data_IF_486781359391
#
_entry.id   IF_486781359391
#
_cell.length_a   1.000
_cell.length_b   1.000
_cell.length_c   1.000
_cell.angle_alpha   90.00
_cell.angle_beta   90.00
_cell.angle_gamma   90.00
#
_symmetry.space_group_name_H-M   'P 1'
#
loop_
_entity.id
_entity.type
_entity.pdbx_description
1 polymer ?
#
# COMPACT_ATOMS: atom_id res chain seq x y z
N UNK A 1 11.06 -22.89 -64.29
CA UNK A 1 11.48 -22.61 -63.40
C UNK A 1 12.16 -21.55 -62.40
N UNK A 2 12.48 -19.92 -63.14
CA UNK A 2 12.74 -19.11 -62.39
C UNK A 2 11.58 -18.79 -61.51
N UNK A 3 10.40 -18.40 -61.83
CA UNK A 3 9.55 -18.08 -61.49
C UNK A 3 9.05 -19.05 -60.14
N UNK A 4 9.34 -20.58 -59.67
CA UNK A 4 9.13 -21.10 -58.45
C UNK A 4 10.47 -20.75 -57.26
N UNK A 5 11.36 -20.36 -58.07
CA UNK A 5 12.73 -19.73 -56.97
C UNK A 5 12.08 -18.52 -56.25
N UNK A 6 11.45 -17.23 -57.17
CA UNK A 6 11.15 -16.36 -56.63
C UNK A 6 9.80 -16.46 -55.72
N UNK A 7 9.15 -17.08 -56.02
CA UNK A 7 7.84 -17.36 -55.02
C UNK A 7 8.34 -18.06 -53.70
N UNK A 8 9.13 -19.42 -53.96
CA UNK A 8 9.83 -19.82 -52.67
C UNK A 8 10.81 -18.72 -51.65
N UNK A 9 11.37 -17.77 -52.31
CA UNK A 9 12.68 -17.07 -51.57
C UNK A 9 11.13 -15.70 -51.12
N UNK A 10 10.20 -15.39 -51.60
CA UNK A 10 9.27 -14.48 -51.45
C UNK A 10 8.50 -14.93 -49.92
N UNK A 11 7.71 -16.04 -49.69
CA UNK A 11 7.23 -16.82 -48.71
C UNK A 11 8.51 -17.39 -47.99
N UNK A 12 9.20 -17.14 -48.06
CA UNK A 12 10.33 -17.72 -46.76
C UNK A 12 10.92 -16.48 -46.23
N UNK A 13 11.00 -15.55 -46.76
CA UNK A 13 11.40 -14.36 -45.89
C UNK A 13 9.91 -13.38 -45.67
N UNK A 14 8.99 -13.64 -45.67
CA UNK A 14 7.72 -13.55 -45.59
C UNK A 14 7.33 -14.37 -44.09
N UNK A 15 7.56 -15.33 -44.20
CA UNK A 15 7.65 -16.74 -42.77
C UNK A 15 8.39 -15.92 -41.79
N UNK A 16 10.05 -15.59 -42.26
CA UNK A 16 10.67 -14.82 -41.41
C UNK A 16 10.43 -13.78 -40.81
N UNK A 17 9.89 -12.82 -41.82
CA UNK A 17 9.36 -11.49 -40.97
C UNK A 17 7.94 -11.40 -40.09
N UNK A 18 7.16 -12.66 -40.53
CA UNK A 18 6.08 -13.35 -39.48
C UNK A 18 6.33 -13.61 -37.47
N UNK A 19 8.09 -14.53 -37.98
CA UNK A 19 8.24 -15.00 -37.42
C UNK A 19 9.20 -13.98 -35.64
N UNK A 20 9.33 -12.78 -36.45
CA UNK A 20 9.94 -11.81 -36.14
C UNK A 20 9.56 -10.97 -35.47
N UNK A 21 8.25 -10.59 -36.01
CA UNK A 21 7.00 -9.94 -35.11
C UNK A 21 5.94 -10.46 -34.40
N UNK A 22 6.47 -11.84 -34.34
CA UNK A 22 5.60 -12.65 -33.16
C UNK A 22 6.40 -12.60 -32.15
N UNK A 23 8.11 -12.82 -32.16
CA UNK A 23 8.98 -12.80 -30.92
C UNK A 23 8.93 -11.43 -30.84
N UNK A 24 8.79 -10.01 -31.32
CA UNK A 24 8.90 -8.86 -30.81
C UNK A 24 7.61 -8.19 -30.38
N UNK A 25 6.53 -8.72 -30.57
CA UNK A 25 5.26 -8.89 -30.02
C UNK A 25 5.31 -9.19 -28.47
N UNK A 26 5.66 -10.46 -28.44
CA UNK A 26 6.05 -11.45 -26.87
C UNK A 26 7.16 -10.56 -26.03
N UNK A 27 8.22 -9.79 -26.77
CA UNK A 27 8.80 -9.01 -26.06
C UNK A 27 8.05 -7.67 -25.13
N UNK A 28 7.19 -7.62 -25.25
CA UNK A 28 6.04 -6.54 -24.46
C UNK A 28 5.32 -7.16 -23.45
N UNK A 29 6.16 -7.02 -22.61
CA UNK A 29 5.85 -7.15 -21.74
C UNK A 29 4.33 -6.39 -20.91
N UNK A 30 3.04 -6.51 -20.90
CA UNK A 30 1.89 -5.77 -20.41
C UNK A 30 1.95 -5.50 -19.37
N UNK A 31 2.40 -4.30 -18.92
CA UNK A 31 2.97 -3.85 -17.39
C UNK A 31 1.12 -3.35 -16.89
N UNK A 32 0.81 -3.71 -16.43
CA UNK A 32 -0.60 -3.45 -16.09
C UNK A 32 -0.31 -2.02 -15.44
N UNK A 33 -1.47 -1.06 -16.02
CA UNK A 33 -1.61 0.67 -15.43
C UNK A 33 -1.89 0.72 -14.17
N UNK A 34 -1.87 1.37 -13.42
CA UNK A 34 -1.31 1.43 -12.05
C UNK A 34 -3.03 1.95 -12.20
N UNK A 35 -3.87 0.84 -10.98
CA UNK A 35 -4.97 1.12 -10.78
C UNK A 35 -5.60 1.62 -9.22
N UNK A 36 -6.39 2.11 -8.80
CA UNK A 36 -6.91 2.36 -7.91
C UNK A 36 -7.40 0.98 -7.30
N UNK A 37 -7.60 0.13 -5.92
CA UNK A 37 -8.16 -0.43 -5.82
C UNK A 37 -8.74 -0.39 -4.57
N UNK A 38 -10.25 -0.52 -4.43
CA UNK A 38 -10.12 -0.31 -2.59
C UNK A 38 -9.67 -1.84 -1.76
N UNK A 39 -9.14 -1.87 -0.82
CA UNK A 39 -8.57 -2.41 0.33
C UNK A 39 -9.52 -2.93 1.57
N UNK A 40 -10.49 -3.79 1.59
CA UNK A 40 -10.84 -4.12 2.75
C UNK A 40 -10.28 -3.96 3.96
N UNK A 41 -11.06 -3.03 4.95
CA UNK A 41 -10.61 -3.13 6.32
C UNK A 41 -11.18 -3.85 7.06
N UNK A 42 -10.27 -4.19 8.16
CA UNK A 42 -11.12 -4.98 9.57
C UNK A 42 -12.22 -4.98 9.93
N UNK A 43 -13.63 -5.53 10.28
CA UNK A 43 -14.98 -5.11 10.71
C UNK A 43 -15.18 -4.42 11.41
N UNK A 44 -14.57 -3.76 12.83
CA UNK A 44 -14.16 -3.25 13.73
C UNK A 44 -13.77 -1.83 12.91
N UNK A 45 -13.46 -1.39 12.04
CA UNK A 45 -12.92 -0.38 11.81
C UNK A 45 -13.37 -0.15 10.31
N UNK A 46 -14.26 -0.66 9.73
CA UNK A 46 -14.42 -0.92 8.50
C UNK A 46 -15.22 0.27 7.81
N UNK A 47 -15.85 1.02 8.95
CA UNK A 47 -16.50 2.51 9.04
C UNK A 47 -16.12 3.57 9.17
N UNK A 48 -14.82 3.74 9.65
CA UNK A 48 -13.91 4.53 10.28
C UNK A 48 -13.38 5.71 9.50
N UNK A 49 -13.17 6.30 9.67
CA UNK A 49 -12.87 8.46 9.51
C UNK A 49 -11.35 8.52 9.88
N UNK A 50 -10.66 7.78 8.61
CA UNK A 50 -8.91 7.83 9.16
C UNK A 50 -8.73 9.58 8.49
N UNK A 51 -7.67 9.95 9.14
CA UNK A 51 -7.29 11.43 8.97
C UNK A 51 -5.74 11.20 8.40
N UNK A 52 -4.86 10.76 8.97
CA UNK A 52 -3.38 10.17 8.62
C UNK A 52 -3.52 8.87 8.24
N UNK A 53 -2.22 8.65 7.21
CA UNK A 53 -1.47 7.43 6.70
C UNK A 53 -0.13 7.64 6.94
N UNK A 54 0.60 6.77 7.26
CA UNK A 54 2.25 6.98 7.65
C UNK A 54 2.62 5.22 7.37
N UNK A 55 3.55 5.30 6.25
CA UNK A 55 4.45 4.22 6.08
C UNK A 55 5.89 4.65 6.42
N UNK A 56 6.53 3.77 7.11
CA UNK A 56 7.95 4.05 7.71
C UNK A 56 9.35 3.60 6.27
N UNK A 57 9.96 4.77 6.37
CA UNK A 57 10.36 5.50 5.45
C UNK A 57 11.84 4.10 4.81
N UNK A 58 11.97 4.13 6.29
CA UNK A 58 13.15 2.62 6.80
C UNK A 58 12.65 1.45 6.13
N UNK A 59 11.44 0.82 6.05
CA UNK A 59 10.82 -0.36 5.95
C UNK A 59 9.36 0.23 5.55
N UNK A 60 9.38 0.06 3.94
CA UNK A 60 7.79 0.81 3.69
C UNK A 60 6.51 -0.22 3.68
N UNK A 61 6.91 -1.62 4.47
CA UNK A 61 5.93 -2.63 4.32
C UNK A 61 5.47 -2.49 5.64
N UNK A 62 5.62 -1.74 6.53
CA UNK A 62 4.93 -1.18 7.50
C UNK A 62 4.17 -0.06 7.32
N UNK A 63 3.48 0.28 7.55
CA UNK A 63 2.27 1.52 7.73
C UNK A 63 1.25 1.35 8.78
N UNK A 64 0.93 2.15 9.25
CA UNK A 64 -0.39 2.80 9.80
C UNK A 64 -0.74 4.07 9.62
N UNK A 65 -2.69 3.93 9.96
CA UNK A 65 -3.85 5.05 9.76
C UNK A 65 -4.13 5.38 10.71
N UNK A 66 -4.62 6.39 11.20
CA UNK A 66 -5.08 7.14 12.65
C UNK A 66 -6.59 7.94 12.17
N UNK A 67 -7.55 8.13 12.99
CA UNK A 67 -8.75 8.43 12.53
C UNK A 67 -9.67 8.57 14.19
N UNK A 68 -10.98 8.68 13.63
CA UNK A 68 -11.91 8.93 14.79
C UNK A 68 -12.27 7.69 16.03
N UNK A 69 -12.75 7.66 16.88
CA UNK A 69 -13.16 7.00 17.70
C UNK A 69 -11.99 5.87 18.64
N UNK A 70 -10.77 6.71 18.23
CA UNK A 70 -9.28 5.90 18.76
C UNK A 70 -8.57 5.04 17.52
N UNK A 71 -9.48 4.90 16.33
CA UNK A 71 -9.32 3.72 15.66
C UNK A 71 -7.96 3.85 14.83
N UNK A 72 -6.95 2.84 15.03
CA UNK A 72 -5.96 2.76 14.19
C UNK A 72 -5.86 1.19 12.97
N UNK A 73 -5.53 1.59 12.16
CA UNK A 73 -5.24 0.68 11.02
C UNK A 73 -3.20 0.70 11.10
N UNK A 74 -3.05 -1.25 10.66
CA UNK A 74 -1.67 -0.97 11.00
C UNK A 74 -1.26 -2.31 10.07
N UNK A 75 -0.56 -2.25 8.92
CA UNK A 75 -0.04 -3.16 7.80
C UNK A 75 1.04 -3.35 8.46
N UNK A 76 1.26 -4.88 7.61
CA UNK A 76 2.67 -5.14 7.64
C UNK A 76 3.50 -5.84 6.31
N UNK A 77 2.37 -5.43 5.01
CA UNK A 77 2.51 -6.00 3.94
C UNK A 77 2.60 -4.79 2.79
N UNK A 78 2.97 -3.61 3.06
CA UNK A 78 2.89 -2.72 2.68
C UNK A 78 1.35 -2.17 1.98
N UNK A 79 0.05 -2.31 2.90
CA UNK A 79 -1.12 -2.02 2.82
C UNK A 79 -2.03 -3.11 1.84
N UNK A 80 -1.44 -4.07 1.40
CA UNK A 80 -2.11 -5.03 0.94
C UNK A 80 -3.29 -5.37 2.21
N UNK A 81 -2.94 -5.89 3.20
CA UNK A 81 -4.08 -6.43 4.48
C UNK A 81 -3.57 -5.25 5.85
N UNK A 82 -4.82 -4.57 6.50
CA UNK A 82 -4.69 -4.22 7.61
C UNK A 82 -5.41 -5.03 8.57
N UNK A 83 -4.98 -4.68 9.63
CA UNK A 83 -5.13 -5.09 11.15
C UNK A 83 -6.06 -3.87 11.84
N UNK A 84 -6.68 -3.92 12.86
CA UNK A 84 -7.39 -2.95 13.85
C UNK A 84 -6.40 -2.83 15.02
N UNK A 85 -6.31 -1.97 15.39
CA UNK A 85 -6.37 -1.52 16.83
C UNK A 85 -6.88 -0.75 17.75
N UNK A 86 -7.62 -0.24 18.59
CA UNK A 86 -8.50 0.97 19.31
C UNK A 86 -8.13 1.51 20.37
N UNK A 87 -7.90 2.86 21.00
CA UNK A 87 -7.29 3.55 21.89
C UNK A 87 -8.20 3.12 22.33
N UNK A 88 -8.11 2.70 24.15
CA UNK A 88 -9.56 2.89 24.96
C UNK A 88 -9.70 4.35 25.62
N UNK A 89 -11.19 4.58 25.18
CA UNK A 89 -11.31 6.30 25.54
C UNK A 89 -11.95 6.70 24.50
N UNK A 90 -11.35 6.17 23.47
CA UNK A 90 -11.88 6.64 21.85
C UNK A 90 -11.25 7.80 21.84
N UNK A 91 -10.31 8.71 21.64
CA UNK A 91 -10.06 9.94 21.34
C UNK A 91 -10.02 10.47 19.76
N UNK A 92 -9.85 11.58 19.44
CA UNK A 92 -9.76 11.77 17.93
C UNK A 92 -8.43 12.02 17.92
N UNK A 93 -7.87 11.44 16.77
CA UNK A 93 -6.20 11.25 16.50
C UNK A 93 -6.51 11.84 14.66
N UNK A 94 -5.61 12.55 14.93
CA UNK A 94 -5.39 13.49 13.47
C UNK A 94 -4.24 13.25 12.87
N UNK A 95 -3.02 12.64 13.76
CA UNK A 95 -2.06 12.29 13.22
C UNK A 95 -1.11 11.03 14.23
N UNK A 96 -0.51 10.62 12.67
CA UNK A 96 -0.06 9.17 13.10
C UNK A 96 1.77 9.01 12.47
N UNK A 97 2.66 8.47 13.63
CA UNK A 97 3.87 8.54 13.38
C UNK A 97 5.28 7.42 13.73
N UNK A 98 5.55 6.99 12.96
CA UNK A 98 6.55 5.67 13.12
C UNK A 98 8.52 6.32 13.16
N UNK A 99 9.15 6.21 14.43
CA UNK A 99 10.18 6.06 14.09
C UNK A 99 10.68 5.10 13.69
N UNK A 100 10.62 3.68 14.36
CA UNK A 100 11.32 2.50 13.93
C UNK A 100 9.17 1.51 13.73
N UNK A 101 9.51 -0.02 13.24
CA UNK A 101 8.66 -0.73 13.61
C UNK A 101 7.67 -1.00 14.80
N UNK A 102 8.43 -0.76 16.21
CA UNK A 102 7.71 -0.69 17.15
C UNK A 102 7.16 0.67 17.57
N UNK A 103 8.35 1.41 17.62
CA UNK A 103 8.22 2.89 18.54
C UNK A 103 7.34 3.96 17.27
N UNK A 104 6.01 4.65 18.13
CA UNK A 104 5.24 5.25 16.89
C UNK A 104 4.26 6.49 18.36
N UNK A 105 3.79 7.38 17.75
CA UNK A 105 3.41 8.16 18.37
C UNK A 105 1.91 8.62 17.53
N UNK A 106 0.27 8.81 17.99
CA UNK A 106 -0.24 9.59 17.68
C UNK A 106 -1.01 10.74 18.48
N UNK A 107 -0.77 11.54 17.67
CA UNK A 107 -1.60 12.75 18.32
C UNK A 107 -3.01 13.37 17.92
N UNK A 108 -3.91 14.06 18.58
CA UNK A 108 -5.01 14.73 18.34
C UNK A 108 -5.33 15.74 19.21
N UNK A 109 -7.04 16.13 19.29
CA UNK A 109 -7.44 16.78 20.22
C UNK A 109 -7.58 15.91 21.93
N UNK A 110 -7.77 14.82 21.19
CA UNK A 110 -7.78 13.41 22.70
C UNK A 110 -6.55 13.50 23.43
N UNK A 111 -5.05 13.91 22.84
CA UNK A 111 -4.31 14.12 23.84
C UNK A 111 -2.87 13.42 22.91
N UNK A 112 -2.12 12.93 23.26
CA UNK A 112 -0.48 12.11 22.70
C UNK A 112 -0.48 11.04 23.36
N UNK A 113 -0.49 9.72 22.56
CA UNK A 113 -0.19 8.18 22.69
C UNK A 113 1.03 8.20 22.54
N UNK A 114 1.75 6.92 22.76
CA UNK A 114 2.63 6.39 22.25
C UNK A 114 2.33 5.03 22.19
N UNK A 115 3.41 4.01 21.36
CA UNK A 115 3.16 2.32 21.04
C UNK A 115 4.75 2.03 21.18
N UNK A 116 5.18 1.16 21.44
CA UNK A 116 6.34 0.41 21.86
C UNK A 116 6.36 -0.90 21.55
N UNK A 117 5.17 -1.51 20.78
CA UNK A 117 5.10 -3.04 19.88
C UNK A 117 4.06 -2.56 18.44
N UNK A 118 4.46 -1.30 17.82
CA UNK A 118 4.38 -1.46 16.28
C UNK A 118 2.59 -0.82 16.31
N UNK A 119 2.12 -0.33 17.15
CA UNK A 119 0.90 0.09 17.24
C UNK A 119 -0.63 -0.91 17.65
N UNK A 120 -0.12 -1.79 18.32
CA UNK A 120 -1.01 -3.29 18.97
C UNK A 120 -1.74 -2.51 20.23
N UNK A 121 -0.70 -2.11 21.16
CA UNK A 121 -0.97 -1.33 22.46
C UNK A 121 -0.80 0.35 22.02
N UNK A 122 -1.56 1.31 23.17
CA UNK A 122 -1.21 2.82 23.09
C UNK A 122 -1.60 3.12 24.44
N UNK A 123 -0.32 3.76 25.05
CA UNK A 123 -0.15 4.18 26.38
C UNK A 123 -0.19 5.87 26.13
N UNK A 124 -1.12 6.78 26.64
CA UNK A 124 -1.65 7.89 26.90
C UNK A 124 -0.37 8.56 27.36
N UNK A 125 0.00 9.61 27.21
CA UNK A 125 1.23 10.42 28.02
C UNK A 125 0.95 11.55 28.43
N UNK A 126 -0.54 11.28 28.95
CA UNK A 126 -1.01 12.51 29.68
C UNK A 126 -1.09 14.09 29.40
N UNK A 127 -0.56 14.45 28.22
CA UNK A 127 0.19 15.73 27.41
C UNK A 127 -1.65 16.46 26.98
N UNK A 128 -2.40 16.68 27.82
CA UNK A 128 -3.77 17.36 27.44
C UNK A 128 -3.67 18.82 28.00
N UNK A 129 -2.83 19.10 28.98
CA UNK A 129 -2.63 20.72 28.81
C UNK A 129 -1.33 21.53 28.16
N UNK A 130 -1.77 21.91 27.01
CA UNK A 130 -0.57 23.37 26.48
C UNK A 130 -2.14 24.21 27.02
N UNK A 131 -1.76 24.63 28.01
CA UNK A 131 -2.92 26.16 28.42
C UNK A 131 -1.90 27.14 28.31
#
# INVERSE_FOLDING_TARGET
MLLSYSTYFLRRMMMLCILSIIIMSSCFGYQSVPTWKKVSLPQSIMNGYFLDVYFLPANPTFGWACGFDGQIALTTDGGSSWNASIIQGRPFLESIHFVDEKHGFTSGPGGVFKTTDGGLNWIDLGLRNFG
#
